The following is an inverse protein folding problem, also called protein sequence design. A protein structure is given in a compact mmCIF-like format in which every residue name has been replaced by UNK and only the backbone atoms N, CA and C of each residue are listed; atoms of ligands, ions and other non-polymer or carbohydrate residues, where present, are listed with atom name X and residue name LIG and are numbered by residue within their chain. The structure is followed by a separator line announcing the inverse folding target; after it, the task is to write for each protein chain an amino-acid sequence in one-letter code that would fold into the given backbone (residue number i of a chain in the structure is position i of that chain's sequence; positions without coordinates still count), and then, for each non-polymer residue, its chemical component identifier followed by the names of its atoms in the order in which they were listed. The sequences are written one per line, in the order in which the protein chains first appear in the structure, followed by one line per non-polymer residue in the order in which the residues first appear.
data_IF_965408346180
#
_entry.id   IF_965408346180
#
_cell.length_a   1.000
_cell.length_b   1.000
_cell.length_c   1.000
_cell.angle_alpha   90.00
_cell.angle_beta   90.00
_cell.angle_gamma   90.00
#
_symmetry.space_group_name_H-M   'P 1'
#
loop_
_entity.id
_entity.type
_entity.pdbx_description
1 polymer ?
#
# COMPACT_ATOMS: atom_id res chain seq x y z
N UNK A 1 5.59 -10.55 -14.63
CA UNK A 1 4.11 -9.91 -14.90
C UNK A 1 4.10 -8.80 -15.46
N UNK A 2 3.04 -8.23 -15.84
CA UNK A 2 2.57 -6.77 -16.60
C UNK A 2 1.63 -5.97 -15.89
N UNK A 3 2.26 -4.76 -16.12
CA UNK A 3 0.75 -3.60 -15.30
C UNK A 3 -0.29 -3.97 -16.54
N UNK A 4 -1.78 -3.44 -16.00
CA UNK A 4 -2.77 -3.06 -16.91
C UNK A 4 -2.19 -2.28 -17.92
N UNK A 5 -2.47 -2.55 -19.22
CA UNK A 5 -2.29 -1.57 -20.57
C UNK A 5 -3.08 0.02 -20.40
N UNK A 6 -4.57 0.21 -19.46
CA UNK A 6 -5.11 1.14 -19.13
C UNK A 6 -4.08 2.17 -18.08
N UNK A 7 -3.51 1.88 -16.88
CA UNK A 7 -2.65 2.11 -16.17
C UNK A 7 -1.02 3.02 -16.55
N UNK A 8 -1.60 4.39 -17.01
CA UNK A 8 -0.77 5.50 -16.97
C UNK A 8 0.46 5.51 -15.92
N UNK A 9 1.68 5.16 -16.16
CA UNK A 9 2.49 5.35 -15.29
C UNK A 9 3.79 6.36 -16.20
N UNK A 10 3.66 8.13 -15.28
CA UNK A 10 4.71 8.59 -15.68
C UNK A 10 5.85 8.70 -15.79
N UNK A 11 6.73 8.96 -16.37
CA UNK A 11 8.23 8.96 -16.30
C UNK A 11 9.14 8.43 -15.17
N UNK A 12 8.57 9.29 -14.39
CA UNK A 12 9.33 9.56 -12.89
C UNK A 12 8.85 8.53 -11.89
N UNK A 13 7.86 7.56 -12.25
CA UNK A 13 7.70 6.26 -11.85
C UNK A 13 8.47 5.62 -10.92
N UNK A 14 8.57 5.19 -9.90
CA UNK A 14 9.59 4.59 -9.37
C UNK A 14 8.54 2.96 -9.04
N UNK A 15 9.07 1.79 -9.55
CA UNK A 15 8.75 0.82 -9.62
C UNK A 15 9.13 0.18 -8.64
N UNK A 16 8.81 -1.09 -7.71
CA UNK A 16 9.18 -1.57 -6.33
C UNK A 16 8.73 -2.63 -6.77
N UNK A 17 9.24 -4.04 -6.99
CA UNK A 17 9.10 -5.32 -7.00
C UNK A 17 8.84 -6.04 -5.65
N UNK A 18 8.23 -6.44 -5.17
CA UNK A 18 8.03 -7.27 -3.67
C UNK A 18 7.34 -9.01 -4.37
N UNK A 19 8.01 -9.86 -3.26
CA UNK A 19 7.40 -11.14 -3.54
C UNK A 19 8.27 -12.03 -4.18
N UNK A 20 10.19 -11.69 -4.49
CA UNK A 20 10.75 -12.53 -4.75
C UNK A 20 11.17 -13.36 -4.01
N UNK A 21 10.96 -13.75 -2.89
CA UNK A 21 11.54 -14.83 -1.65
C UNK A 21 10.41 -15.77 -1.53
N UNK A 22 10.66 -17.40 -1.70
CA UNK A 22 9.93 -18.11 -1.98
C UNK A 22 9.32 -18.79 -0.79
N UNK A 23 9.68 -18.06 0.36
CA UNK A 23 9.85 -18.92 1.77
C UNK A 23 8.75 -17.39 3.05
N UNK A 24 8.44 -16.41 1.88
CA UNK A 24 7.61 -15.78 2.87
C UNK A 24 6.66 -14.81 1.73
N UNK A 25 5.33 -14.72 2.11
CA UNK A 25 3.85 -13.64 1.29
C UNK A 25 4.76 -12.12 1.93
N UNK A 26 5.33 -12.02 1.07
CA UNK A 26 5.65 -10.35 1.00
C UNK A 26 4.32 -9.25 0.67
N UNK A 27 3.25 -9.54 1.54
CA UNK A 27 2.46 -8.38 0.73
C UNK A 27 2.12 -6.87 1.18
N UNK A 28 3.14 -5.97 2.10
CA UNK A 28 3.44 -5.05 1.91
C UNK A 28 4.74 -4.44 1.06
N UNK A 29 4.42 -3.28 0.46
CA UNK A 29 5.32 -2.58 0.19
C UNK A 29 6.74 -2.04 0.35
N UNK A 30 6.44 -2.24 1.78
CA UNK A 30 7.11 -1.98 2.98
C UNK A 30 8.45 -3.13 3.45
N UNK A 31 7.83 -4.35 3.04
CA UNK A 31 8.71 -5.33 3.31
C UNK A 31 10.15 -5.89 2.45
N UNK A 32 11.09 -5.53 3.45
CA UNK A 32 12.76 -5.51 2.78
C UNK A 32 12.97 -4.56 1.62
N UNK A 33 11.99 -3.72 1.19
CA UNK A 33 12.16 -3.34 -0.19
C UNK A 33 13.10 -2.21 -0.07
N UNK A 34 13.34 -1.85 0.96
CA UNK A 34 13.81 -0.23 1.25
C UNK A 34 13.34 0.97 1.16
N UNK A 35 11.93 0.82 0.74
CA UNK A 35 10.69 1.87 0.75
C UNK A 35 11.13 2.91 1.40
N UNK A 36 11.27 2.33 2.92
CA UNK A 36 10.86 3.55 3.89
C UNK A 36 11.91 4.11 4.10
N UNK A 37 13.90 3.49 4.04
CA UNK A 37 14.64 4.47 4.13
C UNK A 37 14.75 5.58 2.69
N UNK A 38 14.16 5.37 1.61
CA UNK A 38 13.81 6.04 0.17
C UNK A 38 12.96 6.94 0.79
N UNK A 39 11.61 6.83 0.93
CA UNK A 39 10.73 7.91 1.81
C UNK A 39 11.53 9.34 2.78
N UNK A 40 12.27 8.31 3.82
CA UNK A 40 12.66 9.07 4.67
C UNK A 40 13.87 9.99 4.27
N UNK A 41 14.73 9.35 3.12
CA UNK A 41 15.99 10.25 2.51
C UNK A 41 15.11 11.22 1.30
N UNK A 42 13.70 11.07 1.03
CA UNK A 42 13.15 12.09 0.11
C UNK A 42 12.12 13.34 1.17
N UNK A 43 12.47 12.85 2.49
CA UNK A 43 11.69 13.24 3.74
C UNK A 43 10.12 13.97 3.14
N UNK A 44 9.81 12.61 2.72
CA UNK A 44 8.55 12.31 2.53
C UNK A 44 7.80 11.93 3.92
N UNK A 45 6.69 12.89 4.32
CA UNK A 45 5.87 12.57 5.40
C UNK A 45 4.33 12.05 5.25
N UNK A 46 3.93 12.17 4.14
CA UNK A 46 2.42 11.67 3.69
C UNK A 46 2.34 10.80 2.30
N UNK A 47 1.61 9.75 3.00
CA UNK A 47 1.91 8.89 1.51
C UNK A 47 0.14 8.81 1.56
N UNK A 48 -0.49 8.94 0.11
CA UNK A 48 -1.34 8.16 -0.10
C UNK A 48 -1.83 6.92 -1.32
N UNK A 49 -2.47 5.66 -0.53
CA UNK A 49 -2.46 4.24 -0.89
C UNK A 49 -3.82 4.12 -1.85
N UNK A 50 -3.68 3.04 -2.95
CA UNK A 50 -4.67 2.96 -3.87
C UNK A 50 -4.43 1.53 -4.35
N UNK A 51 -5.60 0.91 -5.27
CA UNK A 51 -4.71 -0.09 -5.97
C UNK A 51 -5.32 -1.59 -5.50
N UNK A 52 -4.86 -2.71 -5.50
CA UNK A 52 -5.23 -3.92 -5.30
C UNK A 52 -4.16 -4.74 -4.78
N UNK A 53 -5.09 -5.72 -3.54
CA UNK A 53 -6.37 -5.77 -3.18
C UNK A 53 -6.47 -5.00 -2.16
N UNK A 54 -7.50 -4.21 -1.53
CA UNK A 54 -7.90 -3.77 -0.51
C UNK A 54 -7.41 -4.53 0.99
N UNK A 55 -7.70 -5.53 0.91
CA UNK A 55 -7.59 -6.64 1.65
C UNK A 55 -6.56 -7.54 2.15
N UNK A 56 -5.60 -7.04 1.22
CA UNK A 56 -4.51 -7.98 1.26
C UNK A 56 -3.00 -6.98 1.11
N UNK A 57 -2.34 -6.38 -0.19
CA UNK A 57 -0.99 -5.64 -0.39
C UNK A 57 -1.29 -4.14 0.26
N UNK A 58 -2.93 -3.87 0.08
CA UNK A 58 -3.13 -2.38 0.48
C UNK A 58 -3.44 -2.05 2.10
N UNK A 59 -3.73 -3.00 2.56
CA UNK A 59 -4.08 -3.12 4.19
C UNK A 59 -2.79 -3.47 4.80
N UNK A 60 -1.95 -4.17 4.36
CA UNK A 60 -0.39 -4.34 4.71
C UNK A 60 0.29 -3.42 4.57
N UNK A 61 0.35 -2.75 3.33
CA UNK A 61 1.11 -1.08 3.31
C UNK A 61 0.75 -0.64 3.61
N UNK A 62 -0.85 -0.24 3.86
CA UNK A 62 -1.06 0.90 4.74
C UNK A 62 -0.79 0.79 6.13
N UNK A 63 -1.00 -0.21 7.18
CA UNK A 63 -0.56 -0.92 8.27
C UNK A 63 1.09 -0.15 8.92
N UNK A 64 1.55 -1.04 7.59
CA UNK A 64 2.83 -0.66 7.92
C UNK A 64 3.57 0.63 7.67
N UNK A 65 2.97 1.15 6.87
CA UNK A 65 3.53 2.58 6.64
C UNK A 65 2.91 3.61 8.11
N UNK A 66 2.22 3.12 8.60
CA UNK A 66 1.74 4.17 9.84
C UNK A 66 2.65 3.36 11.02
N UNK A 67 2.71 2.18 11.05
CA UNK A 67 4.42 1.59 11.92
C UNK A 67 5.57 2.72 11.35
N UNK A 68 5.81 2.72 10.70
CA UNK A 68 6.94 2.82 9.92
C UNK A 68 6.61 4.95 10.22
N UNK A 69 5.78 5.47 10.32
CA UNK A 69 5.80 6.49 10.96
C UNK A 69 5.43 7.23 9.78
N UNK A 70 4.70 7.35 8.74
CA UNK A 70 4.12 7.90 7.60
C UNK A 70 2.43 8.15 8.11
N UNK A 71 2.07 9.55 7.91
CA UNK A 71 0.50 9.98 7.39
C UNK A 71 -0.08 9.27 6.64
N UNK A 72 -0.58 8.33 6.62
CA UNK A 72 -1.33 7.56 5.51
C UNK A 72 -2.82 7.72 5.18
N UNK A 73 -2.81 7.84 4.07
CA UNK A 73 -4.32 8.34 3.22
C UNK A 73 -4.70 6.66 2.50
N UNK A 74 -5.61 6.53 2.81
CA UNK A 74 -6.36 5.48 1.96
C UNK A 74 -7.42 5.83 0.70
N UNK A 75 -7.30 5.76 -0.52
CA UNK A 75 -8.14 6.52 -1.39
C UNK A 75 -8.95 5.03 -1.78
N UNK A 76 -9.52 4.74 -0.66
CA UNK A 76 -10.98 4.37 -0.75
C UNK A 76 -11.54 3.74 -2.53
N UNK A 77 -11.70 4.34 -3.10
CA UNK A 77 -13.12 4.79 -4.33
C UNK A 77 -11.37 4.69 -5.56
N UNK A 78 -10.04 4.14 -5.26
CA UNK A 78 -9.09 3.49 -5.87
C UNK A 78 -8.43 2.22 -5.39
N UNK A 79 -9.52 1.40 -4.89
CA UNK A 79 -9.43 0.24 -4.21
C UNK A 79 -10.05 -0.71 -4.58
N UNK A 80 -10.26 -2.05 -4.95
CA UNK A 80 -10.91 -3.01 -4.70
C UNK A 80 -10.64 -4.32 -3.97
N UNK A 81 -11.64 -4.94 -3.37
CA UNK A 81 -11.21 -5.85 -2.14
C UNK A 81 -11.38 -7.29 -2.73
N UNK A 82 -10.99 -8.20 -2.44
CA UNK A 82 -10.90 -9.70 -3.23
C UNK A 82 -12.17 -10.35 -2.55
N UNK A 83 -12.41 -10.26 -1.29
CA UNK A 83 -13.58 -10.67 -0.98
C UNK A 83 -14.67 -8.60 -0.21
N UNK A 84 -15.62 -8.76 -0.36
CA UNK A 84 -16.65 -7.32 0.52
C UNK A 84 -16.45 -7.94 1.89
N UNK A 85 -16.71 -8.65 2.99
CA UNK A 85 -16.31 -9.33 4.43
C UNK A 85 -15.15 -8.60 4.25
N UNK A 86 -13.81 -9.22 3.45
CA UNK A 86 -12.29 -8.90 3.41
C UNK A 86 -12.26 -7.05 3.30
N UNK A 87 -12.94 -6.36 2.50
CA UNK A 87 -12.95 -5.08 2.53
C UNK A 87 -12.86 -4.31 3.98
N UNK A 88 -14.22 -4.80 4.29
CA UNK A 88 -14.99 -4.33 5.33
C UNK A 88 -13.93 -4.21 6.85
N UNK A 89 -13.40 -5.25 6.63
CA UNK A 89 -12.29 -5.80 7.96
C UNK A 89 -10.75 -5.15 8.14
N UNK A 90 -10.65 -5.01 6.54
CA UNK A 90 -9.39 -4.17 6.43
C UNK A 90 -9.58 -2.48 6.66
N UNK A 91 -10.90 -2.17 6.25
CA UNK A 91 -11.04 -0.90 6.41
C UNK A 91 -11.01 -0.33 7.53
N UNK A 92 -11.85 -1.54 8.28
CA UNK A 92 -11.87 -0.76 10.45
C UNK A 92 -10.33 -1.19 10.68
N UNK A 93 -9.50 -2.20 10.29
CA UNK A 93 -8.48 -2.24 10.49
C UNK A 93 -7.28 -1.27 10.43
N UNK A 94 -7.12 -0.54 9.57
CA UNK A 94 -6.28 0.41 8.84
C UNK A 94 -6.67 1.77 9.65
N UNK A 95 -8.14 2.11 9.69
CA UNK A 95 -8.95 3.25 10.66
C UNK A 95 -8.28 3.16 12.11
N UNK A 96 -8.20 1.79 12.75
CA UNK A 96 -7.99 2.13 14.14
C UNK A 96 -6.37 1.90 14.11
N UNK A 97 -5.56 1.83 13.37
CA UNK A 97 -4.27 1.91 13.19
C UNK A 97 -3.67 3.11 12.79
N UNK A 98 -5.07 3.98 12.21
CA UNK A 98 -4.62 5.29 12.26
C UNK A 98 -5.00 6.26 10.89
N UNK A 99 -5.10 5.30 10.05
CA UNK A 99 -4.82 5.49 8.80
C UNK A 99 -6.06 6.92 8.51
N UNK A 100 -6.31 7.38 7.57
CA UNK A 100 -6.86 8.80 6.81
C UNK A 100 -7.77 7.81 6.08
N UNK A 101 -9.03 7.64 6.01
CA UNK A 101 -10.19 7.23 4.58
C UNK A 101 -10.89 8.11 3.88
N UNK A 102 -10.50 7.77 2.61
CA UNK A 102 -10.65 9.41 1.87
C UNK A 102 -11.30 8.62 0.79
N UNK A 103 -12.42 8.56 0.67
CA UNK A 103 -13.28 8.21 -0.58
C UNK A 103 -15.14 8.23 -0.08
#
# INVERSE_FOLDING_TARGET
AAFHKDLNLPADTVVVTKGVRFDQDQNSAFDQTGLAEEFRRRQIRRIFVGGLALDVCVQATVLDALEEGFETVLLLSATRPVTAEGGEKAIESMKKGGAVISG
#
